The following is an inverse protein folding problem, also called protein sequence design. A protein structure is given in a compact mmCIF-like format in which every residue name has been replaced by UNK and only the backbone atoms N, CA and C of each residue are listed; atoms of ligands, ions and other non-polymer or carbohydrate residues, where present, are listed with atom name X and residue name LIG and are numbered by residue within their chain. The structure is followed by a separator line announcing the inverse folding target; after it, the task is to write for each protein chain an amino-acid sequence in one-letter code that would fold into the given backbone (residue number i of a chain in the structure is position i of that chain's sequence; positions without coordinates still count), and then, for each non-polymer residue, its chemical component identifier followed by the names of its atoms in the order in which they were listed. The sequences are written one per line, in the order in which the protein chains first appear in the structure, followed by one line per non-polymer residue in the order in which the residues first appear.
data_IF_131308951331
#
_entry.id   IF_131308951331
#
_cell.length_a   1.000
_cell.length_b   1.000
_cell.length_c   1.000
_cell.angle_alpha   90.00
_cell.angle_beta   90.00
_cell.angle_gamma   90.00
#
_symmetry.space_group_name_H-M   'P 1'
#
loop_
_entity.id
_entity.type
_entity.pdbx_description
1 polymer ?
#
# COMPACT_ATOMS: atom_id res chain seq x y z
N UNK A 1 -0.80 -3.78 26.75
CA UNK A 1 -1.07 -3.73 25.37
C UNK A 1 0.83 -4.37 24.92
N UNK A 2 0.67 -5.70 24.51
CA UNK A 2 1.88 -6.40 24.77
C UNK A 2 2.58 -6.30 23.00
N UNK A 3 2.17 -5.30 22.51
CA UNK A 3 2.68 -5.01 20.96
C UNK A 3 3.79 -4.68 20.66
N UNK A 4 5.25 -5.29 20.52
CA UNK A 4 6.31 -4.83 19.97
C UNK A 4 6.27 -3.98 18.95
N UNK A 5 5.17 -3.79 18.14
CA UNK A 5 5.12 -3.63 16.80
C UNK A 5 3.88 -2.57 16.63
N UNK A 6 3.54 -1.61 15.12
CA UNK A 6 2.68 -0.86 14.56
C UNK A 6 2.29 -2.47 14.11
N UNK A 7 0.51 -2.42 14.74
CA UNK A 7 -0.37 -3.56 13.94
C UNK A 7 -0.01 -4.10 12.68
N UNK A 8 0.04 -2.85 11.45
CA UNK A 8 0.29 -3.07 10.28
C UNK A 8 1.69 -3.84 10.00
N UNK A 9 2.35 -3.38 10.63
CA UNK A 9 3.64 -4.29 10.80
C UNK A 9 3.77 -5.66 10.34
N UNK A 10 2.75 -6.47 11.48
CA UNK A 10 2.50 -7.81 11.62
C UNK A 10 1.79 -7.89 10.10
N UNK A 11 0.39 -7.56 9.14
CA UNK A 11 0.29 -7.54 8.24
C UNK A 11 1.27 -7.68 6.96
N UNK A 12 2.00 -6.80 7.02
CA UNK A 12 3.05 -5.83 5.76
C UNK A 12 3.79 -7.27 5.96
N UNK A 13 4.52 -7.83 6.80
CA UNK A 13 5.81 -8.65 7.14
C UNK A 13 5.13 -9.85 6.36
N UNK A 14 3.54 -10.51 6.41
CA UNK A 14 3.27 -11.44 5.55
C UNK A 14 2.99 -11.55 4.26
N UNK A 15 2.24 -9.98 4.17
CA UNK A 15 2.07 -9.63 2.70
C UNK A 15 3.00 -9.31 1.36
N UNK A 16 3.99 -8.91 2.15
CA UNK A 16 5.32 -8.47 1.39
C UNK A 16 5.80 -9.76 0.25
N UNK A 17 6.08 -10.87 0.85
CA UNK A 17 6.35 -12.07 -0.12
C UNK A 17 5.52 -12.06 -1.29
N UNK A 18 4.32 -11.74 -1.59
CA UNK A 18 3.39 -11.90 -2.48
C UNK A 18 3.49 -10.56 -3.86
N UNK A 19 4.38 -9.95 -3.05
CA UNK A 19 4.28 -8.71 -3.50
C UNK A 19 4.97 -8.71 -5.27
N UNK A 20 4.13 -8.44 -6.53
CA UNK A 20 4.56 -8.52 -7.69
C UNK A 20 5.34 -7.25 -8.25
N UNK A 21 6.29 -6.27 -7.68
CA UNK A 21 7.16 -5.30 -8.10
C UNK A 21 7.90 -5.15 -9.60
N UNK A 22 7.61 -5.05 -10.14
CA UNK A 22 7.81 -4.65 -11.65
C UNK A 22 9.60 -4.09 -11.58
N UNK A 23 9.47 -4.51 -12.84
CA UNK A 23 11.07 -4.47 -13.08
C UNK A 23 11.39 -3.03 -13.34
N UNK A 24 10.66 -2.22 -13.41
CA UNK A 24 10.67 -0.45 -13.85
C UNK A 24 9.59 0.30 -13.32
N UNK A 25 9.73 1.41 -13.11
CA UNK A 25 8.78 2.46 -12.67
C UNK A 25 7.82 2.30 -13.83
N UNK A 26 6.50 2.62 -13.40
CA UNK A 26 5.20 2.66 -14.47
C UNK A 26 5.09 3.83 -14.51
N UNK A 27 6.23 5.21 -14.34
CA UNK A 27 5.51 6.54 -14.95
C UNK A 27 6.75 6.90 -15.83
N UNK A 28 8.17 6.13 -15.57
CA UNK A 28 9.20 6.78 -16.40
C UNK A 28 10.37 5.49 -16.82
N UNK A 29 9.95 4.32 -16.83
CA UNK A 29 10.87 3.14 -17.08
C UNK A 29 11.96 3.43 -16.54
N UNK A 30 12.29 4.26 -15.05
CA UNK A 30 13.66 4.12 -15.06
C UNK A 30 13.59 2.55 -14.00
N UNK A 31 14.86 1.71 -14.02
CA UNK A 31 14.81 0.45 -13.22
C UNK A 31 15.33 0.18 -12.03
N UNK A 32 16.47 1.18 -11.96
CA UNK A 32 16.71 1.80 -10.57
C UNK A 32 15.89 2.25 -9.07
N UNK A 33 16.06 1.75 -7.83
CA UNK A 33 15.62 2.38 -6.87
C UNK A 33 14.00 2.48 -6.57
N UNK A 34 13.70 1.21 -7.33
CA UNK A 34 12.10 1.07 -7.05
C UNK A 34 11.58 0.70 -5.65
N UNK A 35 10.39 1.32 -5.64
CA UNK A 35 9.41 1.41 -4.39
C UNK A 35 7.98 0.13 -5.28
N UNK A 36 7.67 -0.15 -3.89
CA UNK A 36 5.71 -1.05 -4.31
C UNK A 36 4.96 0.21 -3.47
N UNK A 37 4.57 1.01 -4.16
CA UNK A 37 3.32 1.63 -4.01
C UNK A 37 1.94 1.54 -3.59
N UNK A 38 1.13 1.20 -2.60
CA UNK A 38 -0.57 0.77 -2.41
C UNK A 38 -1.18 2.15 -2.98
N UNK A 39 -1.80 2.18 -3.60
CA UNK A 39 -2.88 3.11 -3.92
C UNK A 39 -4.14 3.60 -2.36
N UNK A 40 -4.19 2.27 -2.06
CA UNK A 40 -4.77 1.74 -0.70
C UNK A 40 -4.00 1.90 0.27
N UNK A 41 -3.36 2.76 1.29
CA UNK A 41 -2.70 2.91 2.42
C UNK A 41 -2.98 1.82 3.13
N UNK A 42 -2.11 0.35 3.42
CA UNK A 42 -2.48 -0.75 4.44
C UNK A 42 -2.62 -0.35 5.97
N UNK A 43 -2.09 0.79 6.73
CA UNK A 43 -2.64 1.10 7.53
C UNK A 43 -4.07 1.75 7.76
N UNK A 44 -4.32 2.55 7.08
CA UNK A 44 -5.58 2.89 6.78
C UNK A 44 -6.84 1.89 6.09
N UNK A 45 -6.35 0.90 5.52
CA UNK A 45 -7.12 -0.28 5.46
C UNK A 45 -7.48 -1.23 6.65
N UNK A 46 -6.25 -1.24 7.32
CA UNK A 46 -6.21 -2.05 8.57
C UNK A 46 -7.09 -1.76 9.64
N UNK A 47 -6.88 -0.34 9.30
CA UNK A 47 -7.67 0.38 10.98
C UNK A 47 -9.17 0.55 10.35
N UNK A 48 -9.69 0.76 9.44
CA UNK A 48 -11.00 0.78 8.57
C UNK A 48 -11.82 -0.72 9.44
N UNK A 49 -10.92 -1.54 8.99
CA UNK A 49 -11.14 -3.37 8.98
C UNK A 49 -11.57 -3.11 9.98
N UNK A 50 -10.73 -3.08 11.43
CA UNK A 50 -10.87 -3.35 12.23
C UNK A 50 -11.61 -2.61 13.21
N UNK A 51 -12.22 -1.38 12.26
CA UNK A 51 -13.08 -0.69 13.14
C UNK A 51 -14.47 -1.19 12.59
N UNK A 52 -14.40 -1.55 11.09
CA UNK A 52 -16.07 -2.21 10.84
C UNK A 52 -16.35 -3.16 11.39
N UNK A 53 -15.48 -4.12 11.80
CA UNK A 53 -15.50 -4.94 12.50
C UNK A 53 -15.82 -5.02 14.08
N UNK A 54 -15.61 -3.96 14.73
CA UNK A 54 -15.26 -3.64 16.16
C UNK A 54 -14.33 -4.68 16.93
N UNK A 55 -13.30 -4.98 15.93
CA UNK A 55 -12.28 -5.80 16.88
C UNK A 55 -11.35 -4.97 17.66
N UNK A 56 -10.89 -4.74 18.28
CA UNK A 56 -9.83 -4.31 19.28
C UNK A 56 -8.92 -5.04 19.66
N UNK A 57 -7.64 -4.98 19.05
CA UNK A 57 -6.23 -6.05 19.18
C UNK A 57 -5.32 -5.36 20.27
N UNK A 58 -5.53 -6.25 21.42
CA UNK A 58 -4.50 -5.96 22.69
C UNK A 58 -3.45 -6.87 22.95
N UNK A 59 -2.94 -8.01 21.68
CA UNK A 59 -1.84 -9.02 21.92
C UNK A 59 -1.26 -9.23 20.39
N UNK A 60 0.28 -9.44 20.24
CA UNK A 60 0.42 -9.68 18.69
C UNK A 60 -0.11 -11.00 17.96
N UNK A 61 -0.37 -12.23 19.02
CA UNK A 61 -1.02 -12.88 18.35
C UNK A 61 -2.36 -12.78 18.13
N UNK A 62 -3.58 -12.46 18.46
CA UNK A 62 -4.55 -11.38 17.41
C UNK A 62 -4.85 -11.20 16.27
N UNK A 63 -3.47 -10.03 16.19
CA UNK A 63 -3.17 -9.49 14.73
C UNK A 63 -2.53 -10.56 13.93
N UNK A 64 -1.83 -11.93 14.41
CA UNK A 64 -1.10 -12.73 13.61
C UNK A 64 -2.25 -13.79 12.79
N UNK A 65 -3.31 -13.73 13.97
CA UNK A 65 -4.31 -14.93 13.17
C UNK A 65 -5.13 -14.04 12.58
N UNK A 66 -5.60 -12.98 12.73
CA UNK A 66 -6.18 -11.92 11.95
C UNK A 66 -5.76 -11.68 10.46
N UNK A 67 -4.71 -11.26 10.81
CA UNK A 67 -3.92 -10.65 9.22
C UNK A 67 -4.10 -11.52 7.97
N UNK A 68 -4.40 -12.91 8.43
CA UNK A 68 -4.81 -13.67 6.75
C UNK A 68 -5.88 -13.66 6.57
N UNK A 69 -7.01 -13.16 7.26
CA UNK A 69 -8.50 -13.18 7.00
C UNK A 69 -8.82 -11.41 6.27
N UNK A 70 -8.08 -10.96 6.83
CA UNK A 70 -7.56 -9.08 6.06
C UNK A 70 -6.96 -8.97 5.17
N UNK A 71 -5.90 -10.16 5.19
CA UNK A 71 -5.02 -10.20 3.66
C UNK A 71 -6.11 -10.45 2.61
N UNK A 72 -6.49 -11.98 3.21
CA UNK A 72 -8.14 -12.33 2.07
C UNK A 72 -8.95 -11.47 1.88
N UNK A 73 -9.92 -10.75 2.38
CA UNK A 73 -10.76 -9.62 2.16
C UNK A 73 -10.12 -8.78 1.21
N UNK A 74 -8.75 -7.79 1.77
CA UNK A 74 -8.32 -7.30 0.77
C UNK A 74 -7.31 -7.45 -0.19
N UNK A 75 -7.19 -8.57 -0.69
CA UNK A 75 -6.22 -9.20 -2.26
C UNK A 75 -6.54 -8.29 -3.24
N UNK A 76 -7.22 -7.32 -3.79
CA UNK A 76 -7.52 -6.62 -4.47
C UNK A 76 -6.53 -5.27 -4.18
N UNK A 77 -6.72 -4.86 -2.76
CA UNK A 77 -6.15 -3.12 -2.71
C UNK A 77 -4.83 -3.62 -2.05
N UNK A 78 -4.02 -5.00 -1.79
CA UNK A 78 -3.31 -4.99 -1.30
C UNK A 78 -1.79 -5.49 -2.44
N UNK A 79 -2.59 -6.18 -3.27
CA UNK A 79 -1.68 -6.97 -4.36
C UNK A 79 -1.97 -6.13 -5.58
N UNK A 80 -3.04 -5.97 -6.25
CA UNK A 80 -3.51 -5.19 -7.42
C UNK A 80 -3.66 -4.20 -7.52
N UNK A 81 -4.17 -2.85 -6.55
CA UNK A 81 -4.37 -1.84 -6.75
C UNK A 81 -3.22 -0.83 -5.97
N UNK A 82 -1.83 -1.46 -7.08
CA UNK A 82 -0.46 -0.99 -6.45
C UNK A 82 0.14 -0.84 -7.80
N UNK A 83 1.56 -0.06 -7.50
CA UNK A 83 2.25 0.54 -8.67
C UNK A 83 3.42 0.30 -8.43
N UNK A 84 4.55 0.04 -9.29
CA UNK A 84 6.00 0.20 -9.17
C UNK A 84 6.63 1.32 -9.24
N UNK A 85 7.38 2.38 -8.43
CA UNK A 85 7.42 3.63 -8.85
C UNK A 85 8.88 3.78 -8.77
N UNK A 86 9.91 4.26 -9.08
CA UNK A 86 11.27 5.10 -8.52
C UNK A 86 11.00 5.56 -7.43
N UNK A 87 11.73 5.85 -6.84
CA UNK A 87 11.99 6.82 -5.64
C UNK A 87 11.48 7.91 -5.74
N UNK A 88 12.31 8.87 -6.46
CA UNK A 88 11.40 10.08 -7.14
C UNK A 88 9.97 10.46 -7.31
N UNK A 89 9.29 9.49 -8.02
CA UNK A 89 8.09 9.30 -8.15
C UNK A 89 7.52 9.22 -7.36
N UNK A 90 7.56 8.05 -6.31
CA UNK A 90 7.45 7.70 -5.20
C UNK A 90 7.02 8.91 -4.32
N UNK A 91 8.17 9.43 -3.90
CA UNK A 91 8.45 10.93 -2.99
C UNK A 91 7.14 11.90 -3.47
N UNK A 92 7.44 12.33 -4.49
CA UNK A 92 6.77 13.06 -5.77
C UNK A 92 5.10 12.71 -5.33
N UNK A 93 4.48 11.88 -5.63
CA UNK A 93 3.12 11.31 -4.91
C UNK A 93 2.70 11.52 -3.53
N UNK A 94 3.83 11.14 -3.19
CA UNK A 94 3.60 11.11 -1.21
C UNK A 94 3.86 12.51 -0.98
N UNK A 95 4.37 13.83 -1.53
CA UNK A 95 4.56 14.76 -1.43
C UNK A 95 3.03 15.76 -1.93
N UNK A 96 2.36 15.28 -2.54
CA UNK A 96 0.90 15.46 -2.77
C UNK A 96 -0.37 14.79 -2.25
N UNK A 97 -0.18 13.51 -1.83
CA UNK A 97 -0.94 13.21 -1.16
C UNK A 97 -0.69 12.95 0.45
N UNK A 98 0.41 13.07 0.69
CA UNK A 98 0.79 13.03 2.50
C UNK A 98 1.19 11.51 2.14
N UNK A 99 2.26 11.35 3.24
CA UNK A 99 2.52 9.75 3.89
C UNK A 99 1.52 8.84 4.49
N UNK A 100 0.50 9.50 4.51
CA UNK A 100 -0.64 8.31 5.11
C UNK A 100 -1.78 8.72 3.96
N UNK A 101 -2.29 8.85 2.92
CA UNK A 101 -3.32 9.11 1.96
C UNK A 101 -4.54 8.61 2.64
N UNK A 102 -5.86 9.32 2.59
CA UNK A 102 -6.93 8.56 2.85
C UNK A 102 -7.39 8.02 1.89
N UNK A 103 -8.13 6.63 2.44
CA UNK A 103 -8.68 5.59 1.01
C UNK A 103 -9.44 6.36 -0.18
N UNK A 104 -9.75 7.31 0.42
CA UNK A 104 -10.76 8.12 -0.67
C UNK A 104 -10.49 8.84 -1.99
N UNK A 105 -8.94 8.80 -1.63
CA UNK A 105 -8.11 9.49 -2.48
C UNK A 105 -7.36 8.41 -3.25
N UNK A 106 -7.55 7.00 -3.40
CA UNK A 106 -6.75 6.05 -3.85
C UNK A 106 -7.07 6.02 -5.25
N UNK A 107 -8.04 6.23 -6.27
CA UNK A 107 -8.28 6.77 -7.28
C UNK A 107 -7.83 7.61 -8.02
N UNK A 108 -7.51 9.22 -7.22
CA UNK A 108 -7.19 10.03 -7.74
C UNK A 108 -5.34 10.05 -7.57
N UNK A 109 -4.95 9.17 -6.93
CA UNK A 109 -3.49 8.69 -7.07
C UNK A 109 -2.97 8.03 -8.09
N UNK A 110 -3.89 7.11 -8.30
CA UNK A 110 -4.23 6.38 -9.16
C UNK A 110 -3.98 7.02 -11.12
N UNK A 111 -4.58 8.37 -11.04
CA UNK A 111 -5.18 8.88 -12.17
C UNK A 111 -3.74 10.00 -12.31
N UNK A 112 -3.01 10.01 -10.93
CA UNK A 112 -2.19 11.32 -11.07
C UNK A 112 -0.77 10.57 -11.92
N UNK A 113 -0.93 8.74 -11.15
CA UNK A 113 0.44 8.08 -11.96
C UNK A 113 0.36 8.56 -13.51
N UNK A 114 -0.59 8.06 -13.92
CA UNK A 114 -1.31 7.52 -15.35
C UNK A 114 -0.65 8.73 -16.17
N UNK A 115 -1.46 10.28 -15.91
CA UNK A 115 -1.10 11.19 -16.02
C UNK A 115 0.35 11.43 -15.83
N UNK A 116 0.85 11.66 -14.98
CA UNK A 116 2.84 11.53 -15.22
C UNK A 116 3.50 10.53 -16.27
N UNK A 117 2.54 9.27 -16.01
CA UNK A 117 3.00 8.28 -17.33
C UNK A 117 3.15 8.83 -18.89
N UNK A 118 1.80 9.45 -19.19
CA UNK A 118 1.70 9.85 -20.22
C UNK A 118 2.80 10.88 -20.47
N UNK A 119 3.01 12.17 -19.55
CA UNK A 119 4.16 13.31 -19.77
C UNK A 119 5.18 12.80 -19.87
N UNK A 120 5.56 11.91 -19.48
CA UNK A 120 7.02 11.17 -20.02
C UNK A 120 6.91 10.00 -20.97
N UNK A 121 6.28 10.43 -21.81
CA UNK A 121 5.88 9.50 -23.56
C UNK A 121 5.66 8.26 -23.38
N UNK A 122 5.11 7.27 -22.57
CA UNK A 122 5.00 6.05 -22.04
C UNK A 122 3.65 5.26 -22.53
N UNK A 123 2.55 6.05 -23.10
CA UNK A 123 1.50 5.71 -23.75
C UNK A 123 1.64 6.78 -24.81
#
# INVERSE_FOLDING_TARGET
MDLKRDLVKYVRDKAKSKYKKATQCYICGETENLDFHHFYGMTELLETWLKSKKITITSADEIMNLREIFIEEYTNEIYHEAATLCKAHHQRLHSIYGKRPKLVTALKQKRWVNIQREKHGMV
#
